data_IF_710502549479
#
_entry.id   IF_710502549479
#
_cell.length_a   1.000
_cell.length_b   1.000
_cell.length_c   1.000
_cell.angle_alpha   90.00
_cell.angle_beta   90.00
_cell.angle_gamma   90.00
#
_symmetry.space_group_name_H-M   'P 1'
#
loop_
_entity.id
_entity.type
_entity.pdbx_description
1 polymer ?
#
# COMPACT_ATOMS: atom_id res chain seq x y z
N UNK A 1 0.90 -6.71 5.54
CA UNK A 1 -0.08 -6.66 4.22
C UNK A 1 -0.61 -7.58 3.63
N UNK A 2 -1.62 -8.35 5.08
CA UNK A 2 -3.00 -9.39 4.82
C UNK A 2 -4.15 -8.59 4.49
N UNK A 3 -3.98 -7.03 5.16
CA UNK A 3 -4.78 -5.95 5.01
C UNK A 3 -5.11 -5.86 3.53
N UNK A 4 -4.24 -5.78 2.85
CA UNK A 4 -4.82 -5.47 1.23
C UNK A 4 -5.39 -6.69 0.97
N UNK A 5 -4.73 -8.40 1.13
CA UNK A 5 -5.69 -8.87 0.70
C UNK A 5 -6.72 -9.45 0.99
N UNK A 6 -7.57 -8.55 1.31
CA UNK A 6 -8.90 -8.67 2.79
C UNK A 6 -9.68 -7.89 1.88
N UNK A 7 -9.20 -7.09 0.85
CA UNK A 7 -10.28 -6.08 -0.07
C UNK A 7 -10.04 -6.18 -1.09
N UNK A 8 -11.67 -6.35 -1.93
CA UNK A 8 -11.52 -6.93 -3.37
C UNK A 8 -11.31 -5.65 -4.65
N UNK A 9 -11.13 -4.21 -3.49
CA UNK A 9 -10.62 -3.46 -4.36
C UNK A 9 -8.79 -4.16 -5.08
N UNK A 10 -8.27 -3.29 -6.34
CA UNK A 10 -7.22 -3.56 -6.28
C UNK A 10 -6.48 -1.99 -6.21
N UNK A 11 -5.40 -2.69 -5.03
CA UNK A 11 -4.74 -1.46 -4.92
C UNK A 11 -2.84 -1.79 -5.04
N UNK A 12 -3.23 -0.33 -5.77
CA UNK A 12 -1.27 -0.03 -6.19
C UNK A 12 -0.99 0.63 -5.08
N UNK A 13 0.57 0.33 -5.08
CA UNK A 13 1.70 1.40 -4.85
C UNK A 13 2.69 2.14 -5.94
N UNK A 14 2.77 3.66 -6.01
CA UNK A 14 3.65 3.56 -7.12
C UNK A 14 4.72 4.43 -5.79
N UNK A 15 5.91 4.28 -6.56
CA UNK A 15 7.34 4.80 -6.03
C UNK A 15 8.50 5.00 -6.79
N UNK A 16 8.44 6.08 -7.20
CA UNK A 16 9.97 6.45 -7.88
C UNK A 16 9.35 6.15 -9.42
N UNK A 17 8.35 6.04 -9.97
CA UNK A 17 7.66 5.45 -10.77
C UNK A 17 7.64 4.29 -11.18
N UNK A 18 7.28 3.11 -10.17
CA UNK A 18 7.75 1.91 -10.32
C UNK A 18 5.89 1.68 -9.60
N UNK A 19 5.65 1.04 -10.13
CA UNK A 19 4.04 0.39 -10.09
C UNK A 19 4.09 -0.61 -8.99
N UNK A 20 3.51 -1.33 -8.24
CA UNK A 20 3.24 -2.46 -7.78
C UNK A 20 2.31 -2.93 -7.47
N UNK A 21 1.41 -3.75 -7.02
CA UNK A 21 0.41 -4.40 -6.03
C UNK A 21 0.67 -4.67 -4.93
N UNK A 22 -0.45 -3.47 -3.82
CA UNK A 22 0.27 -3.46 -2.74
C UNK A 22 -0.24 -4.67 -1.56
N UNK A 23 -1.14 -5.79 -2.51
CA UNK A 23 -2.12 -7.00 -2.12
C UNK A 23 -0.62 -7.84 -1.69
N UNK A 24 0.67 -8.00 -2.60
CA UNK A 24 1.38 -8.93 -2.43
C UNK A 24 2.78 -8.08 -1.66
N UNK A 25 2.78 -8.41 -0.35
CA UNK A 25 3.88 -7.77 0.50
C UNK A 25 5.56 -7.90 -0.13
N UNK A 26 5.64 -8.70 -0.99
CA UNK A 26 6.82 -8.79 -1.59
C UNK A 26 7.40 -7.35 -2.19
N UNK A 27 6.51 -6.99 -3.03
CA UNK A 27 6.25 -5.82 -4.20
C UNK A 27 7.16 -4.49 -2.92
N UNK A 28 6.78 -4.44 -1.98
CA UNK A 28 6.96 -2.80 -1.31
C UNK A 28 8.22 -3.14 -0.65
N UNK A 29 8.66 -4.28 0.06
CA UNK A 29 9.76 -4.70 0.88
C UNK A 29 10.85 -4.58 -0.59
N UNK A 30 10.38 -5.33 -1.71
CA UNK A 30 11.08 -5.39 -2.68
C UNK A 30 11.67 -3.57 -3.39
N UNK A 31 10.83 -2.88 -2.82
CA UNK A 31 10.96 -1.12 -3.33
C UNK A 31 11.94 -0.89 -2.72
N UNK A 32 12.46 -1.34 -1.47
CA UNK A 32 12.75 -0.42 -0.47
C UNK A 32 12.35 0.64 -0.39
N UNK A 33 11.15 1.41 -0.05
CA UNK A 33 10.57 2.20 0.49
C UNK A 33 10.83 2.28 1.77
N UNK A 34 12.25 3.36 2.23
CA UNK A 34 12.29 3.31 3.63
C UNK A 34 11.56 4.56 4.28
N UNK A 35 11.79 4.39 5.36
CA UNK A 35 11.31 5.73 6.49
C UNK A 35 11.48 6.70 5.01
N UNK A 36 10.70 7.95 4.90
CA UNK A 36 10.18 9.33 4.54
C UNK A 36 10.28 8.94 2.77
N UNK A 37 9.56 7.94 2.39
CA UNK A 37 9.49 7.36 0.64
C UNK A 37 8.50 8.21 0.38
N UNK A 38 8.65 9.61 -0.69
CA UNK A 38 7.07 9.88 -0.97
C UNK A 38 7.03 8.49 -2.02
N UNK A 39 5.11 8.18 -1.48
CA UNK A 39 4.31 6.36 -2.44
C UNK A 39 3.25 7.18 -2.51
N UNK A 40 2.98 6.91 -3.88
CA UNK A 40 1.12 7.15 -4.22
C UNK A 40 0.24 5.80 -3.81
N UNK A 41 -0.53 5.74 -3.52
CA UNK A 41 -1.31 4.64 -2.97
C UNK A 41 -2.66 4.88 -3.48
N UNK A 42 -3.16 3.86 -4.44
CA UNK A 42 -4.40 4.17 -5.41
C UNK A 42 -4.54 2.69 -4.73
N UNK A 43 -6.29 3.02 -5.00
CA UNK A 43 -7.24 1.87 -4.93
C UNK A 43 -8.41 1.99 -6.09
N UNK A 44 -8.34 0.91 -6.65
CA UNK A 44 -9.70 1.02 -7.41
C UNK A 44 -10.57 0.05 -6.84
N UNK A 45 -11.96 0.12 -6.47
CA UNK A 45 -12.73 -0.98 -6.35
C UNK A 45 -14.05 -0.07 -5.11
N UNK A 46 -15.04 -1.22 -4.84
CA UNK A 46 -16.17 -1.51 -4.26
C UNK A 46 -15.98 -0.44 -2.71
N UNK A 47 -14.59 -1.11 -2.12
CA UNK A 47 -14.09 -0.89 -1.08
C UNK A 47 -12.86 -0.29 -0.83
N UNK A 48 -12.57 0.76 -1.84
CA UNK A 48 -11.45 1.47 -2.29
C UNK A 48 -10.93 2.38 -0.94
N UNK A 49 -12.29 2.92 -0.04
CA UNK A 49 -11.93 3.92 1.04
C UNK A 49 -11.70 3.37 2.06
N UNK A 50 -12.05 2.01 2.47
CA UNK A 50 -11.67 1.20 3.49
C UNK A 50 -10.49 0.24 3.27
N UNK A 51 -10.59 0.13 2.22
CA UNK A 51 -9.27 -0.42 1.77
C UNK A 51 -7.84 0.56 1.88
N UNK A 52 -8.00 1.81 1.22
CA UNK A 52 -7.14 2.78 1.66
C UNK A 52 -7.05 3.57 3.41
N UNK A 53 -8.20 3.59 3.72
CA UNK A 53 -7.74 3.48 5.36
C UNK A 53 -6.75 2.41 6.11
N UNK A 54 -7.54 1.37 5.74
CA UNK A 54 -6.94 -0.05 6.23
C UNK A 54 -5.04 0.06 6.24
N UNK A 55 -4.71 0.72 5.26
CA UNK A 55 -3.50 0.23 4.19
C UNK A 55 -2.75 1.22 5.24
N UNK A 56 -3.56 2.66 5.26
CA UNK A 56 -2.69 3.70 5.94
C UNK A 56 -2.17 3.77 7.18
N UNK A 57 -3.41 2.83 8.14
CA UNK A 57 -3.19 2.33 9.84
C UNK A 57 -1.98 1.43 9.55
N UNK A 58 -2.25 0.31 8.46
CA UNK A 58 -1.17 -0.59 8.38
C UNK A 58 0.69 0.14 8.40
N UNK A 59 0.74 1.16 7.51
CA UNK A 59 1.86 1.63 7.01
C UNK A 59 2.22 2.16 8.56
N UNK A 60 1.20 3.27 9.26
CA UNK A 60 2.05 3.92 10.13
C UNK A 60 2.23 3.11 11.31
N UNK A 61 1.15 1.89 11.55
CA UNK A 61 1.61 0.55 12.80
C UNK A 61 3.21 0.20 12.46
N UNK A 62 3.61 -0.64 10.96
CA UNK A 62 4.61 -0.60 11.05
C UNK A 62 5.99 0.08 10.22
N UNK A 63 5.49 1.39 11.11
CA UNK A 63 6.67 2.89 11.02
C UNK A 63 7.64 2.96 9.37
N UNK A 64 6.36 2.57 8.77
CA UNK A 64 6.73 2.81 7.21
C UNK A 64 6.59 4.08 6.42
N UNK A 65 5.52 4.81 7.17
CA UNK A 65 5.28 6.27 6.91
C UNK A 65 4.16 6.60 8.10
N UNK A 66 4.96 8.03 8.10
CA UNK A 66 4.41 9.04 9.38
C UNK A 66 2.94 9.94 8.92
#
# INVERSE_FOLDING_TARGET
MQAASKFNSDITLEYQGKSVNLKSIMGVMSLGVGQNADVVISADGADEAEAIAAIAETMTKEGLAE
#
